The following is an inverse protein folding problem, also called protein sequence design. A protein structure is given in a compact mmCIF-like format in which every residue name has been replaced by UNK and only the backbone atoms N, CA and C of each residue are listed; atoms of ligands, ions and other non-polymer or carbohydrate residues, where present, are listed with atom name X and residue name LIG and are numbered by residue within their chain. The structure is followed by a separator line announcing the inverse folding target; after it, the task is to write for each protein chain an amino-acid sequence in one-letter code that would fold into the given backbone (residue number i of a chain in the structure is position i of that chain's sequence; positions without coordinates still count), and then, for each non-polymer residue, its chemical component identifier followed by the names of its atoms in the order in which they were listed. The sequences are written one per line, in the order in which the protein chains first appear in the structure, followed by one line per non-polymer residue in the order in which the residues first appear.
data_IF_362263118712
#
_entry.id   IF_362263118712
#
_cell.length_a   1.000
_cell.length_b   1.000
_cell.length_c   1.000
_cell.angle_alpha   90.00
_cell.angle_beta   90.00
_cell.angle_gamma   90.00
#
_symmetry.space_group_name_H-M   'P 1'
#
loop_
_entity.id
_entity.type
_entity.pdbx_description
1 polymer ?
#
# COMPACT_ATOMS: atom_id res chain seq x y z
N UNK A 1 -13.93 7.44 33.45
CA UNK A 1 -13.12 8.41 32.26
C UNK A 1 -11.55 7.82 32.69
N UNK A 2 -10.83 8.70 34.04
CA UNK A 2 -9.75 7.95 34.54
C UNK A 2 -9.40 6.70 34.72
N UNK A 3 -10.40 5.73 34.99
CA UNK A 3 -10.25 4.48 35.58
C UNK A 3 -9.31 3.68 34.08
N UNK A 4 -10.63 4.23 32.80
CA UNK A 4 -10.43 3.47 31.76
C UNK A 4 -9.02 4.26 30.63
N UNK A 5 -8.97 5.40 30.97
CA UNK A 5 -7.71 6.28 30.31
C UNK A 5 -6.48 5.70 30.73
N UNK A 6 -6.43 5.25 32.67
CA UNK A 6 -4.92 4.75 32.75
C UNK A 6 -5.00 3.20 32.27
N UNK A 7 -5.86 2.67 32.51
CA UNK A 7 -5.67 0.81 31.89
C UNK A 7 -5.46 0.93 30.39
N UNK A 8 -5.40 1.84 29.79
CA UNK A 8 -4.90 2.19 27.84
C UNK A 8 -3.28 2.79 28.24
N UNK A 9 -3.29 3.70 28.98
CA UNK A 9 -2.07 4.12 29.03
C UNK A 9 -1.15 3.28 29.78
N UNK A 10 -1.21 2.64 31.26
CA UNK A 10 -0.45 1.33 31.34
C UNK A 10 -0.23 0.57 30.17
N UNK A 11 -1.04 -0.08 29.51
CA UNK A 11 -0.48 -0.68 28.30
C UNK A 11 0.14 -0.10 27.48
N UNK A 12 -0.30 0.94 26.74
CA UNK A 12 0.54 1.74 26.22
C UNK A 12 1.90 1.43 26.54
N UNK A 13 2.34 2.00 27.72
CA UNK A 13 3.61 2.08 28.03
C UNK A 13 4.46 0.91 28.13
N UNK A 14 3.89 -0.43 29.06
CA UNK A 14 4.16 -1.97 28.66
C UNK A 14 4.79 -1.99 26.97
N UNK A 15 3.19 -1.88 25.99
CA UNK A 15 4.43 -1.93 24.79
C UNK A 15 5.60 -1.26 24.33
N UNK A 16 5.85 0.14 24.83
CA UNK A 16 6.90 1.02 24.81
C UNK A 16 8.32 0.34 25.62
N UNK A 17 8.05 -0.11 26.77
CA UNK A 17 9.37 -0.54 27.69
C UNK A 17 9.61 -2.01 27.19
N UNK A 18 8.74 -2.98 26.31
CA UNK A 18 9.24 -3.84 25.91
C UNK A 18 8.98 -3.73 23.92
N UNK A 19 10.04 -3.05 24.20
CA UNK A 19 10.25 -2.61 22.28
C UNK A 19 10.56 -4.27 21.41
N UNK A 20 10.83 -5.34 22.39
CA UNK A 20 10.77 -6.87 21.81
C UNK A 20 9.26 -7.48 21.19
N UNK A 21 8.15 -7.02 21.50
CA UNK A 21 7.30 -7.60 21.65
C UNK A 21 6.54 -6.86 20.28
N UNK A 22 7.06 -5.77 19.62
CA UNK A 22 7.19 -5.21 18.42
C UNK A 22 8.04 -5.87 17.66
N UNK A 23 8.28 -6.84 17.90
CA UNK A 23 9.39 -7.71 16.58
C UNK A 23 8.59 -6.93 15.29
N UNK A 24 8.97 -5.74 14.85
CA UNK A 24 9.11 -6.38 13.58
C UNK A 24 9.66 -7.17 12.66
N UNK A 25 9.27 -8.48 12.73
CA UNK A 25 9.77 -9.31 11.73
C UNK A 25 10.21 -8.65 10.53
N UNK A 26 11.27 -8.45 10.27
CA UNK A 26 11.64 -8.01 9.40
C UNK A 26 11.07 -9.50 8.21
N UNK A 27 10.10 -9.17 7.85
CA UNK A 27 9.94 -10.14 6.68
C UNK A 27 10.71 -9.56 5.95
N UNK A 28 11.71 -10.18 4.92
CA UNK A 28 12.64 -9.73 4.35
C UNK A 28 12.23 -9.64 2.83
N UNK A 29 11.03 -9.64 2.56
CA UNK A 29 10.52 -9.18 1.37
C UNK A 29 9.73 -7.31 1.46
N UNK A 30 10.36 -6.92 1.41
CA UNK A 30 10.55 -5.30 0.79
C UNK A 30 9.62 -5.17 -0.09
N UNK A 31 8.74 -6.44 -0.35
CA UNK A 31 7.74 -6.60 -1.73
C UNK A 31 6.20 -5.68 -1.72
N UNK A 32 5.94 -5.09 -2.32
CA UNK A 32 4.66 -4.27 -2.06
C UNK A 32 3.52 -4.74 -3.34
N UNK A 33 2.32 -4.94 -2.67
CA UNK A 33 1.32 -4.91 -3.68
C UNK A 33 1.76 -3.59 -4.59
N UNK A 34 1.40 -3.83 -5.55
CA UNK A 34 1.33 -2.30 -6.68
C UNK A 34 0.65 -1.51 -6.47
N UNK A 35 -0.54 -1.69 -5.64
CA UNK A 35 -1.64 -0.65 -4.90
C UNK A 35 -1.28 -0.31 -4.24
N UNK A 36 -0.52 -0.60 -3.49
CA UNK A 36 -0.25 -0.06 -1.99
C UNK A 36 0.98 1.07 -2.18
N UNK A 37 1.65 1.07 -3.59
CA UNK A 37 2.70 1.96 -3.84
C UNK A 37 2.08 3.22 -4.74
N UNK A 38 2.63 4.39 -3.71
CA UNK A 38 2.28 5.69 -3.74
C UNK A 38 2.81 6.30 -5.11
N UNK A 39 3.66 6.19 -5.23
CA UNK A 39 4.42 6.56 -6.55
C UNK A 39 5.29 5.65 -6.91
N UNK A 40 5.69 5.65 -8.41
CA UNK A 40 6.81 4.70 -8.32
C UNK A 40 8.11 5.21 -9.19
N UNK A 41 7.99 7.14 -8.95
CA UNK A 41 9.24 8.12 -9.04
C UNK A 41 10.80 7.23 -8.94
N UNK A 42 10.98 7.67 -9.94
CA UNK A 42 12.56 7.37 -9.35
C UNK A 42 13.31 6.17 -8.79
N UNK A 43 12.14 5.27 -8.81
CA UNK A 43 12.46 3.96 -8.51
C UNK A 43 12.81 3.14 -9.60
N UNK A 44 13.78 2.49 -9.36
CA UNK A 44 14.21 1.02 -9.83
C UNK A 44 13.76 -0.30 -9.52
N UNK A 45 12.87 -1.17 -10.12
CA UNK A 45 12.75 -3.01 -9.80
C UNK A 45 13.57 -3.22 -9.42
N UNK A 46 14.08 -4.25 -8.48
CA UNK A 46 14.81 -5.27 -8.30
C UNK A 46 14.20 -6.79 -9.06
N UNK A 47 13.37 -6.86 -8.76
CA UNK A 47 12.37 -8.12 -9.50
C UNK A 47 10.64 -7.29 -9.37
N UNK A 48 9.79 -7.87 -9.44
CA UNK A 48 8.41 -8.33 -9.31
C UNK A 48 7.87 -10.03 -9.54
N UNK A 49 6.86 -9.72 -8.98
CA UNK A 49 6.01 -11.16 -9.10
C UNK A 49 4.70 -10.92 -9.50
N UNK A 50 4.21 -11.82 -10.36
CA UNK A 50 2.77 -11.52 -11.72
C UNK A 50 2.33 -13.21 -11.17
N UNK A 51 1.32 -13.04 -10.86
CA UNK A 51 0.90 -14.47 -10.84
C UNK A 51 1.70 -16.14 -10.08
N UNK A 52 1.79 -15.20 -8.62
CA UNK A 52 3.15 -16.26 -8.12
C UNK A 52 4.48 -16.74 -8.82
N UNK A 53 5.02 -16.08 -10.20
CA UNK A 53 6.02 -16.29 -10.78
C UNK A 53 6.74 -14.88 -10.55
N UNK A 54 8.05 -15.28 -9.93
CA UNK A 54 9.02 -14.18 -9.65
C UNK A 54 9.91 -13.64 -10.98
N UNK A 55 9.52 -12.28 -11.68
CA UNK A 55 10.43 -12.24 -12.88
C UNK A 55 11.57 -10.67 -12.24
N UNK A 56 12.47 -11.37 -12.61
CA UNK A 56 13.91 -10.47 -12.20
C UNK A 56 14.68 -9.47 -13.95
N UNK A 57 13.24 -8.21 -13.54
CA UNK A 57 13.09 -7.35 -14.56
C UNK A 57 13.46 -5.84 -13.95
N UNK A 58 14.42 -5.13 -14.45
CA UNK A 58 14.57 -3.91 -13.70
C UNK A 58 13.94 -2.27 -14.02
N UNK A 59 13.23 -3.00 -14.87
CA UNK A 59 12.48 -1.54 -15.02
C UNK A 59 10.86 -2.09 -15.04
N UNK A 60 10.20 -0.66 -14.81
CA UNK A 60 8.59 -0.35 -14.83
C UNK A 60 8.17 -0.95 -16.44
N UNK A 61 8.63 -0.38 -17.49
CA UNK A 61 8.30 -0.39 -18.48
C UNK A 61 8.51 -1.99 -18.96
N UNK A 62 8.94 -2.54 -18.58
CA UNK A 62 9.42 -4.10 -18.68
C UNK A 62 8.39 -4.82 -18.01
N UNK A 63 8.12 -4.60 -16.73
CA UNK A 63 6.90 -5.02 -15.78
C UNK A 63 5.57 -4.89 -16.43
N UNK A 64 5.41 -3.53 -17.48
CA UNK A 64 4.04 -2.96 -17.96
C UNK A 64 4.14 -4.16 -19.17
N UNK A 65 5.13 -4.15 -19.83
CA UNK A 65 4.57 -5.06 -21.20
C UNK A 65 4.69 -6.66 -21.08
N UNK A 66 5.08 -6.88 -19.69
CA UNK A 66 4.67 -8.22 -19.58
C UNK A 66 3.55 -8.63 -18.60
N UNK A 67 2.93 -7.77 -18.01
CA UNK A 67 1.74 -8.05 -17.40
C UNK A 67 0.40 -8.26 -18.40
N UNK A 68 0.78 -7.03 -19.52
CA UNK A 68 -0.40 -7.01 -20.12
C UNK A 68 -0.68 -8.37 -21.24
N UNK A 69 0.41 -8.27 -21.69
CA UNK A 69 1.16 -9.93 -22.29
C UNK A 69 0.06 -10.52 -22.21
N UNK A 70 0.43 -11.39 -20.30
CA UNK A 70 0.13 -12.35 -19.66
C UNK A 70 -1.65 -12.07 -19.66
N UNK A 71 -2.07 -10.90 -19.22
CA UNK A 71 -3.49 -10.65 -19.72
C UNK A 71 -3.73 -10.86 -20.64
N UNK A 72 -3.72 -10.28 -22.07
CA UNK A 72 -3.74 -11.06 -23.30
C UNK A 72 -4.04 -12.49 -23.46
N UNK A 73 -3.31 -12.85 -23.18
CA UNK A 73 -2.89 -14.53 -23.41
C UNK A 73 -4.21 -15.31 -22.18
N UNK A 74 -4.26 -15.00 -21.48
CA UNK A 74 -5.35 -14.90 -20.28
C UNK A 74 -6.74 -14.96 -20.56
N UNK A 75 -7.20 -13.92 -20.98
CA UNK A 75 -8.96 -13.52 -21.80
C UNK A 75 -8.21 -11.82 -22.70
N UNK A 76 -8.03 -12.52 -23.78
CA UNK A 76 -8.28 -11.35 -25.27
C UNK A 76 -9.28 -10.49 -25.54
N UNK A 77 -10.52 -11.10 -25.62
CA UNK A 77 -12.03 -10.61 -25.45
C UNK A 77 -11.55 -9.41 -24.60
N UNK A 78 -11.34 -9.79 -23.28
CA UNK A 78 -12.13 -8.87 -22.01
C UNK A 78 -11.06 -7.64 -22.43
N UNK A 79 -9.98 -7.50 -22.67
CA UNK A 79 -8.62 -6.59 -22.87
C UNK A 79 -9.69 -6.13 -24.16
N UNK A 80 -9.78 -6.72 -25.42
CA UNK A 80 -10.17 -6.14 -26.63
C UNK A 80 -12.09 -5.23 -26.59
N UNK A 81 -12.45 -5.97 -25.53
CA UNK A 81 -13.55 -5.04 -25.35
C UNK A 81 -13.18 -3.70 -24.20
N UNK A 82 -12.27 -3.30 -24.10
CA UNK A 82 -12.17 -2.06 -23.16
C UNK A 82 -10.75 -1.57 -23.71
N UNK A 83 -10.71 -1.58 -25.18
CA UNK A 83 -9.22 -1.11 -25.54
C UNK A 83 -9.14 0.22 -25.62
N UNK A 84 -9.94 1.19 -25.70
CA UNK A 84 -10.49 2.54 -25.83
C UNK A 84 -9.29 2.83 -24.28
N UNK A 85 -9.95 2.18 -23.04
CA UNK A 85 -9.84 2.64 -21.97
C UNK A 85 -8.33 2.42 -21.54
N UNK A 86 -7.82 1.23 -21.89
CA UNK A 86 -6.72 0.70 -21.87
C UNK A 86 -5.20 1.53 -22.79
N UNK A 87 -5.63 2.26 -23.87
CA UNK A 87 -4.78 2.71 -24.94
C UNK A 87 -4.50 1.19 -25.84
N UNK A 88 -4.96 0.48 -25.45
CA UNK A 88 -4.41 -0.39 -26.39
C UNK A 88 -4.90 -0.68 -27.94
N UNK A 89 -4.40 -0.73 -28.82
CA UNK A 89 -4.73 -0.43 -30.63
C UNK A 89 -3.83 -1.60 -31.11
N UNK A 90 -4.65 -1.83 -32.57
CA UNK A 90 -3.74 -2.82 -33.66
C UNK A 90 -2.99 -1.53 -34.48
N UNK A 91 -3.50 -0.25 -34.38
CA UNK A 91 -2.86 0.88 -35.36
C UNK A 91 -2.00 1.58 -34.42
N UNK A 92 -0.41 1.24 -34.54
CA UNK A 92 0.37 2.00 -34.00
C UNK A 92 0.40 3.53 -34.22
N UNK A 93 0.01 4.10 -35.06
CA UNK A 93 -0.48 5.63 -35.86
C UNK A 93 -0.94 6.29 -34.46
N UNK A 94 -1.95 5.62 -33.73
CA UNK A 94 -2.36 6.20 -32.51
C UNK A 94 -1.94 6.73 -31.39
N UNK A 95 -0.42 5.83 -31.48
CA UNK A 95 0.24 6.53 -30.36
C UNK A 95 1.61 6.94 -30.85
N UNK A 96 2.20 8.03 -29.88
CA UNK A 96 3.71 8.80 -30.16
C UNK A 96 4.49 7.93 -30.19
N UNK A 97 4.52 6.92 -29.20
CA UNK A 97 5.63 5.74 -29.20
C UNK A 97 5.33 4.76 -28.94
N UNK A 98 4.62 4.12 -30.16
CA UNK A 98 4.13 2.22 -30.50
C UNK A 98 5.11 1.45 -30.07
N UNK A 99 4.62 0.62 -29.03
CA UNK A 99 5.55 -0.69 -28.60
C UNK A 99 4.52 -2.15 -28.70
N UNK A 100 4.62 -2.69 -29.61
CA UNK A 100 4.20 -4.14 -29.76
C UNK A 100 4.44 -4.95 -28.48
N UNK A 101 2.94 -5.53 -27.83
CA UNK A 101 3.00 -5.98 -26.54
C UNK A 101 3.46 -7.65 -27.26
N UNK A 102 1.96 -7.80 -27.93
CA UNK A 102 1.44 -9.39 -28.58
C UNK A 102 0.99 -9.26 -29.89
N UNK A 103 1.33 -10.10 -30.80
CA UNK A 103 0.40 -10.48 -31.98
C UNK A 103 -0.13 -8.91 -32.60
N UNK A 104 0.68 -8.18 -32.80
CA UNK A 104 0.40 -7.10 -33.92
C UNK A 104 -0.13 -5.63 -32.72
N UNK A 105 -0.40 -6.22 -31.83
CA UNK A 105 -1.67 -5.32 -30.30
C UNK A 105 -0.22 -4.16 -29.84
N UNK A 106 -0.42 -3.15 -30.02
CA UNK A 106 0.34 -1.93 -29.37
C UNK A 106 0.37 -1.07 -28.46
N UNK A 107 0.81 -0.49 -27.30
CA UNK A 107 0.75 -0.01 -26.46
C UNK A 107 1.42 1.45 -26.25
N UNK A 108 1.07 2.34 -25.87
CA UNK A 108 2.00 3.77 -25.66
C UNK A 108 2.98 3.44 -24.85
N UNK A 109 4.03 3.63 -25.27
CA UNK A 109 5.65 3.38 -24.18
C UNK A 109 5.92 4.78 -23.65
N UNK A 110 5.32 6.38 -24.04
CA UNK A 110 5.83 7.20 -23.50
C UNK A 110 5.16 7.39 -22.35
N UNK A 111 4.46 6.72 -21.30
CA UNK A 111 3.96 6.75 -20.50
C UNK A 111 4.86 7.22 -19.44
N UNK A 112 4.83 7.91 -18.25
CA UNK A 112 5.63 8.38 -17.41
C UNK A 112 5.35 6.77 -16.20
N UNK A 113 6.15 6.69 -15.54
CA UNK A 113 6.09 5.52 -14.50
C UNK A 113 4.75 5.54 -13.38
N UNK A 114 4.08 6.77 -13.65
CA UNK A 114 2.69 6.67 -12.62
C UNK A 114 1.75 6.33 -13.58
N UNK A 115 1.52 6.73 -14.90
CA UNK A 115 0.98 6.37 -15.65
C UNK A 115 0.78 4.82 -16.41
N UNK A 116 2.01 4.22 -16.12
CA UNK A 116 1.74 2.90 -16.17
C UNK A 116 1.21 2.05 -15.10
N UNK A 117 1.39 2.82 -13.91
CA UNK A 117 0.98 1.98 -12.26
C UNK A 117 -0.71 2.37 -13.04
N UNK A 118 -1.08 3.83 -13.18
CA UNK A 118 -2.61 3.63 -13.07
C UNK A 118 -3.30 2.85 -14.32
N UNK A 119 -2.68 2.45 -15.45
CA UNK A 119 -3.01 1.66 -16.44
C UNK A 119 -3.00 -0.03 -15.09
N UNK A 120 -1.89 -0.13 -15.22
CA UNK A 120 -2.34 -1.39 -14.66
C UNK A 120 -2.82 -1.82 -13.42
N UNK A 121 -3.09 -1.30 -12.81
CA UNK A 121 -3.95 -1.14 -11.34
C UNK A 121 -5.44 -1.21 -12.35
N UNK A 122 -5.83 -0.25 -13.07
CA UNK A 122 -7.12 -0.81 -13.87
C UNK A 122 -7.28 -1.75 -14.36
N UNK A 123 -6.31 -2.40 -14.99
CA UNK A 123 -6.21 -3.94 -15.81
C UNK A 123 -6.52 -5.12 -14.63
N UNK A 124 -5.62 -4.67 -13.84
CA UNK A 124 -5.49 -6.09 -12.48
C UNK A 124 -7.57 -5.68 -11.97
N UNK A 125 -7.52 -4.74 -11.47
CA UNK A 125 -9.24 -4.39 -10.91
C UNK A 125 -10.07 -5.09 -12.35
N UNK A 126 -10.15 -5.09 -13.59
CA UNK A 126 -10.72 -5.14 -14.62
C UNK A 126 -10.99 -7.11 -14.42
N UNK A 127 -9.45 -7.87 -14.49
CA UNK A 127 -9.32 -8.98 -14.43
C UNK A 127 -9.93 -9.81 -12.97
N UNK A 128 -10.26 -8.87 -11.73
CA UNK A 128 -10.30 -9.35 -10.70
C UNK A 128 -9.13 -10.40 -9.74
N UNK A 129 -7.79 -9.65 -10.28
CA UNK A 129 -6.58 -10.13 -10.07
C UNK A 129 -5.43 -8.80 -9.34
N UNK A 130 -6.17 -8.23 -8.36
CA UNK A 130 -5.83 -6.88 -7.16
C UNK A 130 -4.73 -7.34 -6.62
N UNK A 131 -4.70 -8.79 -6.10
CA UNK A 131 -3.20 -9.10 -5.52
C UNK A 131 -2.37 -9.68 -6.00
N UNK A 132 -2.49 -10.31 -7.36
CA UNK A 132 -1.56 -10.73 -7.80
C UNK A 132 -0.32 -10.21 -8.77
N UNK A 133 -0.27 -8.50 -8.40
CA UNK A 133 1.46 -8.16 -8.93
C UNK A 133 1.71 -7.49 -7.64
N UNK A 134 2.88 -8.14 -7.10
CA UNK A 134 3.74 -7.39 -5.92
C UNK A 134 5.12 -6.97 -6.93
N UNK A 135 5.58 -5.78 -6.34
CA UNK A 135 6.86 -5.49 -6.51
C UNK A 135 7.90 -5.36 -5.54
N UNK A 136 9.26 -6.14 -5.75
CA UNK A 136 10.10 -4.95 -4.90
C UNK A 136 11.45 -3.89 -5.81
N UNK A 137 11.60 -2.90 -4.77
CA UNK A 137 12.02 -1.88 -5.09
C UNK A 137 14.17 -2.34 -4.86
N UNK A 138 14.89 -1.82 -6.17
CA UNK A 138 16.67 -1.83 -5.88
C UNK A 138 17.13 -1.07 -4.58
N UNK A 139 16.98 -1.72 -3.86
CA UNK A 139 17.83 -0.11 -2.65
C UNK A 139 18.72 0.37 -2.71
N UNK A 140 18.57 1.87 -2.75
CA UNK A 140 19.72 2.50 -4.13
C UNK A 140 20.83 3.11 -2.48
N UNK A 141 21.31 2.63 -1.60
CA UNK A 141 22.05 2.45 -0.86
C UNK A 141 21.81 2.73 0.60
N UNK A 142 22.48 2.09 1.73
CA UNK A 142 21.99 1.69 3.08
C UNK A 142 21.30 2.70 3.67
N UNK A 143 20.53 4.03 3.17
CA UNK A 143 20.10 5.00 3.66
C UNK A 143 18.68 4.80 2.58
N UNK A 144 18.03 4.08 1.96
CA UNK A 144 16.83 3.33 1.89
C UNK A 144 16.02 2.53 2.81
N UNK A 145 16.83 2.22 3.59
CA UNK A 145 16.36 0.83 3.92
C UNK A 145 15.49 1.52 5.50
N UNK A 146 15.14 2.83 5.62
CA UNK A 146 13.86 3.07 6.23
C UNK A 146 12.57 1.99 5.73
N UNK A 147 12.27 1.48 6.47
CA UNK A 147 11.00 0.52 5.97
C UNK A 147 9.80 1.72 6.02
N UNK A 148 8.89 1.31 4.85
CA UNK A 148 8.27 2.07 4.17
C UNK A 148 7.59 2.32 5.35
N UNK A 149 7.50 3.49 6.36
CA UNK A 149 6.91 4.06 7.40
C UNK A 149 5.74 3.92 7.43
N UNK A 150 4.81 3.92 6.47
CA UNK A 150 3.57 3.18 6.52
C UNK A 150 2.88 2.43 6.73
N UNK A 151 4.07 1.18 6.10
CA UNK A 151 3.83 -0.48 6.84
C UNK A 151 4.43 -0.67 8.05
N UNK A 152 5.24 -0.15 8.52
CA UNK A 152 6.08 0.43 10.19
C UNK A 152 4.75 0.74 11.10
N UNK A 153 3.53 1.91 10.52
CA UNK A 153 2.21 2.47 10.81
C UNK A 153 1.38 1.28 11.22
N UNK A 154 1.36 0.90 10.02
CA UNK A 154 -0.08 -0.18 9.94
C UNK A 154 0.51 -1.66 11.07
N UNK A 155 1.33 -2.25 10.76
CA UNK A 155 1.94 -3.77 11.75
C UNK A 155 1.98 -2.78 13.17
N UNK A 156 2.18 -1.70 13.52
CA UNK A 156 2.42 -1.11 14.89
C UNK A 156 1.22 -0.83 15.11
N UNK A 157 0.20 -0.59 14.33
CA UNK A 157 -1.31 -0.14 14.95
C UNK A 157 -1.78 -1.59 15.27
N UNK A 158 -1.91 -2.40 14.31
CA UNK A 158 -2.17 -4.09 14.10
C UNK A 158 -1.92 -4.35 15.57
N UNK A 159 -0.82 -4.62 15.98
CA UNK A 159 -0.13 -4.98 17.22
C UNK A 159 -0.71 -4.49 18.32
N UNK A 160 -0.87 -3.41 18.30
CA UNK A 160 -1.48 -2.04 19.33
C UNK A 160 -2.95 -2.48 19.94
N UNK A 161 -3.62 -2.52 18.87
CA UNK A 161 -5.28 -3.05 18.61
C UNK A 161 -5.12 -4.21 18.91
N UNK A 162 -4.56 -5.17 18.72
CA UNK A 162 -4.42 -6.74 19.48
C UNK A 162 -4.25 -6.49 21.10
N UNK A 163 -3.19 -5.80 21.42
CA UNK A 163 -3.03 -6.01 22.85
C UNK A 163 -3.99 -5.23 23.59
N UNK A 164 -4.74 -4.16 23.03
CA UNK A 164 -6.06 -3.39 23.79
C UNK A 164 -7.66 -3.81 23.35
N UNK A 165 -7.03 -5.46 22.64
CA UNK A 165 -8.63 -6.12 22.47
C UNK A 165 -9.54 -6.09 23.72
N UNK A 166 -9.25 -6.29 25.12
CA UNK A 166 -10.17 -5.96 26.22
C UNK A 166 -10.73 -5.00 26.48
N UNK A 167 -10.63 -3.99 25.68
CA UNK A 167 -11.34 -2.32 25.35
C UNK A 167 -11.97 -2.45 24.30
N UNK A 168 -12.99 -2.06 25.00
CA UNK A 168 -14.45 -1.92 23.95
C UNK A 168 -14.59 -1.09 22.92
N UNK A 169 -13.72 0.26 23.60
CA UNK A 169 -13.58 1.38 22.49
C UNK A 169 -12.83 1.26 21.23
N UNK A 170 -11.82 0.49 21.24
CA UNK A 170 -11.08 0.45 19.48
C UNK A 170 -11.45 -1.29 19.26
N UNK A 171 -12.28 -1.80 19.37
CA UNK A 171 -12.92 -2.75 19.12
C UNK A 171 -13.51 -2.70 17.34
N UNK A 172 -13.83 -1.82 17.04
CA UNK A 172 -13.85 -1.23 15.61
C UNK A 172 -13.10 -0.40 14.78
N UNK A 173 -12.18 -0.13 15.27
CA UNK A 173 -11.17 0.74 14.84
C UNK A 173 -10.17 -0.28 13.86
N UNK A 174 -10.06 -0.11 13.11
CA UNK A 174 -9.25 -0.92 11.79
C UNK A 174 -7.26 0.02 11.80
N UNK A 175 -6.47 -0.86 11.46
CA UNK A 175 -5.01 -0.41 11.68
C UNK A 175 -4.69 0.50 10.45
N UNK A 176 -4.85 1.92 10.19
CA UNK A 176 -3.84 2.48 9.29
C UNK A 176 -2.65 2.47 8.59
N UNK A 177 -2.75 3.75 8.34
CA UNK A 177 -0.89 4.03 7.51
C UNK A 177 -0.52 5.48 8.14
N UNK A 178 -1.86 6.29 9.33
CA UNK A 178 -1.36 7.44 9.37
C UNK A 178 -0.46 7.33 10.40
N UNK A 179 -0.07 8.82 10.84
CA UNK A 179 0.68 8.66 12.45
C UNK A 179 -0.07 8.42 13.77
N UNK A 180 -1.27 8.80 13.51
CA UNK A 180 -2.96 8.82 14.55
C UNK A 180 -3.47 7.73 14.26
N UNK A 181 -4.20 6.84 15.10
CA UNK A 181 -5.28 6.23 15.54
C UNK A 181 -6.54 6.95 16.33
N UNK A 182 -7.13 6.96 15.92
CA UNK A 182 -8.30 7.53 16.96
C UNK A 182 -9.85 7.25 17.28
N UNK A 183 -10.69 6.86 18.16
CA UNK A 183 -11.85 6.48 18.70
C UNK A 183 -12.31 7.33 19.88
N UNK A 184 -13.83 6.93 19.09
CA UNK A 184 -14.50 7.95 20.13
C UNK A 184 -15.11 7.27 21.35
N UNK A 185 -14.76 8.48 22.61
CA UNK A 185 -14.84 8.07 24.50
C UNK A 185 -15.95 7.83 25.26
N UNK A 186 -16.68 7.61 23.57
CA UNK A 186 -18.01 6.95 24.45
C UNK A 186 -18.92 7.70 24.68
N UNK A 187 -18.79 9.19 24.34
CA UNK A 187 -19.22 10.21 24.61
C UNK A 187 -19.58 11.46 23.52
N UNK A 188 -20.67 11.98 23.06
CA UNK A 188 -20.25 12.57 22.18
C UNK A 188 -19.42 13.71 21.96
N UNK A 189 -19.00 14.42 21.54
CA UNK A 189 -17.67 15.07 21.10
C UNK A 189 -16.22 14.89 21.95
N UNK A 190 -16.27 13.87 22.22
CA UNK A 190 -15.12 13.55 23.11
C UNK A 190 -14.01 12.68 22.30
N UNK A 191 -13.18 12.43 21.75
CA UNK A 191 -12.28 11.44 21.15
C UNK A 191 -11.00 10.80 21.80
N UNK A 192 -10.45 9.90 22.12
CA UNK A 192 -9.32 9.08 22.45
C UNK A 192 -8.40 9.20 20.97
N UNK A 193 -7.34 9.63 20.93
CA UNK A 193 -6.25 9.50 20.26
C UNK A 193 -4.59 8.91 20.67
N UNK A 194 -4.04 7.99 19.39
CA UNK A 194 -2.44 7.60 19.82
C UNK A 194 -1.84 8.40 18.94
N UNK A 195 -0.83 8.82 19.02
CA UNK A 195 -0.30 10.01 18.17
C UNK A 195 1.57 8.54 18.57
N UNK A 196 1.82 8.34 16.95
CA UNK A 196 3.63 7.77 16.89
C UNK A 196 3.94 8.98 16.19
N UNK A 197 5.53 9.28 16.93
CA UNK A 197 6.18 10.05 15.64
C UNK A 197 7.72 9.23 15.44
N UNK A 198 8.96 9.41 15.13
CA UNK A 198 9.85 8.97 15.01
C UNK A 198 10.67 9.25 16.41
N UNK A 199 10.19 10.42 17.11
CA UNK A 199 10.65 11.08 18.52
C UNK A 199 9.90 10.84 19.46
N UNK A 200 8.30 10.65 19.43
CA UNK A 200 7.66 10.23 20.68
C UNK A 200 6.28 9.53 20.32
N UNK A 201 5.80 9.32 21.16
CA UNK A 201 4.63 8.19 21.30
C UNK A 201 3.41 9.73 22.13
N UNK A 202 2.40 9.63 22.02
CA UNK A 202 1.39 10.29 22.87
C UNK A 202 0.26 9.85 22.99
N UNK A 203 -0.60 9.81 23.54
CA UNK A 203 -2.18 9.83 23.78
C UNK A 203 -2.70 11.11 24.24
N UNK A 204 -3.51 11.80 23.59
CA UNK A 204 -4.48 12.86 23.71
C UNK A 204 -5.96 12.15 23.74
N UNK A 205 -6.34 12.75 25.00
CA UNK A 205 -7.76 13.01 25.01
C UNK A 205 -8.53 14.46 24.66
N UNK A 206 -9.29 13.82 23.29
CA UNK A 206 -9.66 15.39 22.88
C UNK A 206 -11.00 15.62 22.99
N UNK A 207 -11.22 17.37 23.32
CA UNK A 207 -12.78 17.56 23.91
C UNK A 207 -13.31 18.51 22.61
N UNK A 208 -14.13 18.17 21.93
CA UNK A 208 -14.83 19.19 20.89
C UNK A 208 -16.11 20.04 21.26
N UNK A 209 -15.47 21.07 21.44
CA UNK A 209 -17.05 21.89 21.86
C UNK A 209 -17.64 22.07 20.37
N UNK A 210 -18.95 21.47 20.68
CA UNK A 210 -19.96 22.13 20.04
C UNK A 210 -20.26 23.53 19.56
N UNK A 211 -20.05 23.97 18.78
CA UNK A 211 -20.78 25.01 18.80
C UNK A 211 -22.38 25.35 18.72
N UNK A 212 -22.78 25.64 20.04
CA UNK A 212 -24.16 26.17 20.32
C UNK A 212 -24.60 27.04 18.75
#
# INVERSE_FOLDING_TARGET
YEKRFNIIYERFLNIWEYPNVIILENDDSDEQNIFDVESPKNKKLEYFIFENTKIDEETIAQMYYYVIRNLYEKNTQLLINNQDTFKITRNPSDFRTPQEVINGWFVEANLNNDGKFVVLKRLLTLFEIEDELSIKYLSSTENDLEPNRFNVRKKYWQQLLQLITNTTLFSNVNPSKDHWLSTGAGTAGVSYTFVITKSFVRIELTIYQSKL
#
